data_IF_746630015445
#
_entry.id   IF_746630015445
#
_cell.length_a   1.000
_cell.length_b   1.000
_cell.length_c   1.000
_cell.angle_alpha   90.00
_cell.angle_beta   90.00
_cell.angle_gamma   90.00
#
_symmetry.space_group_name_H-M   'P 1'
#
loop_
_entity.id
_entity.type
_entity.pdbx_description
1 polymer ?
#
# COMPACT_ATOMS: atom_id res chain seq x y z
N UNK A 1 -11.59 9.25 4.47
CA UNK A 1 -12.29 7.99 4.10
C UNK A 1 -11.54 8.25 2.72
N UNK A 2 -11.12 6.72 2.86
CA UNK A 2 -10.01 6.38 1.08
C UNK A 2 -10.59 6.65 0.40
N UNK A 3 -9.44 7.04 -0.93
CA UNK A 3 -10.57 7.92 -2.27
C UNK A 3 -10.19 6.42 -3.39
N UNK A 4 -8.95 6.45 -3.38
CA UNK A 4 -7.83 5.20 -4.25
C UNK A 4 -6.69 5.09 -4.12
N UNK A 5 -6.03 3.80 -4.45
CA UNK A 5 -4.92 3.41 -4.60
C UNK A 5 -4.42 4.19 -5.23
N UNK A 6 -2.74 4.69 -4.77
CA UNK A 6 -2.15 5.78 -5.18
C UNK A 6 -0.61 5.11 -5.29
N UNK A 7 -0.23 4.06 -4.67
CA UNK A 7 1.00 3.60 -4.61
C UNK A 7 1.49 2.14 -3.87
N UNK A 8 2.29 1.78 -4.09
CA UNK A 8 3.02 0.19 -3.68
C UNK A 8 4.21 0.22 -3.32
N UNK A 9 4.56 -0.39 -2.26
CA UNK A 9 5.85 -0.15 -1.81
C UNK A 9 6.46 -1.64 -1.01
N UNK A 10 7.63 -1.63 -1.82
CA UNK A 10 8.75 -3.02 -1.86
C UNK A 10 9.66 -3.48 -1.11
N UNK A 11 9.38 -4.25 0.51
CA UNK A 11 11.07 -4.27 0.43
C UNK A 11 11.94 -5.34 -0.34
N UNK A 12 12.89 -4.75 -0.76
CA UNK A 12 13.95 -5.41 -1.71
C UNK A 12 15.29 -5.37 -0.98
N UNK A 13 16.20 -6.45 -1.39
CA UNK A 13 17.11 -6.87 -1.24
C UNK A 13 18.64 -5.50 -1.75
N UNK A 14 18.01 -5.41 -2.56
CA UNK A 14 18.93 -4.34 -4.13
C UNK A 14 17.94 -3.74 -5.13
N UNK A 15 17.91 -2.26 -4.39
CA UNK A 15 17.34 -1.14 -5.02
C UNK A 15 17.74 -0.80 -5.85
N UNK A 16 18.69 -0.85 -6.72
CA UNK A 16 19.60 -0.68 -7.90
C UNK A 16 18.56 -1.98 -9.08
N UNK A 17 18.91 -3.25 -8.82
CA UNK A 17 18.72 -4.14 -9.51
C UNK A 17 16.97 -3.97 -9.46
N UNK A 18 16.16 -4.36 -8.58
CA UNK A 18 14.87 -3.74 -8.75
C UNK A 18 14.52 -2.55 -9.27
N UNK A 19 15.12 -1.56 -9.26
CA UNK A 19 14.33 0.00 -10.40
C UNK A 19 14.82 -0.62 -11.75
N UNK A 20 16.25 -1.01 -11.67
CA UNK A 20 16.22 -1.80 -13.18
C UNK A 20 15.31 -2.57 -13.73
N UNK A 21 14.63 -3.34 -13.02
CA UNK A 21 13.71 -4.56 -13.93
C UNK A 21 12.34 -3.93 -13.91
N UNK A 22 12.11 -3.53 -13.03
CA UNK A 22 10.88 -2.50 -13.07
C UNK A 22 10.98 -1.34 -14.16
N UNK A 23 12.07 -0.78 -14.21
CA UNK A 23 12.32 0.28 -15.73
C UNK A 23 11.89 -0.30 -17.07
N UNK A 24 12.88 -1.62 -16.94
CA UNK A 24 13.03 -2.83 -18.35
C UNK A 24 11.88 -3.39 -18.72
N UNK A 25 10.72 -3.79 -17.48
CA UNK A 25 9.67 -4.26 -17.60
C UNK A 25 8.16 -3.51 -18.01
N UNK A 26 8.36 -2.58 -17.31
CA UNK A 26 6.83 -1.40 -17.08
C UNK A 26 7.11 -0.34 -17.83
N UNK A 27 8.25 0.32 -18.16
CA UNK A 27 8.74 1.69 -18.43
C UNK A 27 8.61 2.32 -17.81
N UNK A 28 8.26 2.08 -16.78
CA UNK A 28 8.73 3.20 -15.49
C UNK A 28 9.60 4.02 -15.46
N UNK A 29 9.58 5.12 -14.99
CA UNK A 29 10.65 6.24 -14.59
C UNK A 29 10.94 6.48 -12.92
N UNK A 30 12.72 6.37 -12.85
CA UNK A 30 12.71 7.35 -11.42
C UNK A 30 12.24 8.35 -11.29
N UNK A 31 11.76 8.81 -10.42
CA UNK A 31 11.55 9.65 -9.87
C UNK A 31 11.84 10.67 -8.50
N UNK A 32 12.56 9.66 -7.68
CA UNK A 32 13.02 10.18 -6.54
C UNK A 32 13.63 8.90 -5.70
N UNK A 33 15.17 9.34 -5.40
CA UNK A 33 16.00 8.52 -4.73
C UNK A 33 16.56 9.36 -3.03
N UNK A 34 16.07 8.68 -2.43
CA UNK A 34 16.49 9.77 -0.80
C UNK A 34 16.63 8.36 -0.01
N UNK A 35 17.34 8.87 1.13
CA UNK A 35 17.09 8.11 2.29
C UNK A 35 15.80 8.49 3.23
N UNK A 36 15.14 7.27 3.94
CA UNK A 36 14.03 6.86 4.40
C UNK A 36 14.66 6.99 5.72
N UNK A 37 14.55 8.17 6.55
CA UNK A 37 14.75 7.67 8.18
C UNK A 37 14.50 7.03 9.12
N UNK A 38 12.90 7.17 8.88
CA UNK A 38 12.37 6.81 9.51
C UNK A 38 11.66 5.51 9.46
N UNK A 39 12.50 4.72 8.05
CA UNK A 39 12.13 3.22 7.78
C UNK A 39 13.67 2.91 7.79
N UNK A 40 14.63 3.58 7.95
CA UNK A 40 15.96 3.17 8.19
C UNK A 40 16.57 2.64 6.40
N UNK A 41 16.04 3.04 5.69
CA UNK A 41 16.31 2.77 4.22
C UNK A 41 16.94 3.42 3.13
N UNK A 42 17.06 3.24 2.48
CA UNK A 42 17.32 3.77 0.71
C UNK A 42 15.45 3.89 0.23
N UNK A 43 15.50 4.53 0.08
CA UNK A 43 13.86 4.33 -0.75
C UNK A 43 14.08 4.96 -2.23
N UNK A 44 13.95 4.03 -3.58
CA UNK A 44 13.78 4.74 -4.53
C UNK A 44 12.19 4.94 -4.86
N UNK A 45 11.83 5.90 -5.67
CA UNK A 45 10.32 6.21 -5.95
C UNK A 45 10.24 6.02 -7.88
N UNK A 46 9.54 5.47 -8.22
CA UNK A 46 9.04 4.94 -9.34
C UNK A 46 7.48 6.06 -9.97
N UNK A 47 7.45 6.60 -11.41
CA UNK A 47 6.35 7.00 -11.70
C UNK A 47 5.80 5.42 -12.32
N UNK A 48 4.75 4.52 -12.23
CA UNK A 48 4.54 3.88 -12.67
C UNK A 48 2.72 3.44 -12.93
N UNK A 49 2.53 4.20 -14.42
CA UNK A 49 1.48 4.24 -14.83
C UNK A 49 0.91 5.68 -13.99
N UNK A 50 0.01 6.01 -13.87
CA UNK A 50 -0.73 7.45 -12.38
C UNK A 50 -0.23 7.20 -11.92
N UNK A 51 0.45 6.05 -10.61
CA UNK A 51 0.26 5.94 -9.56
C UNK A 51 2.23 5.44 -9.37
N UNK A 52 2.39 5.15 -7.93
CA UNK A 52 3.95 5.46 -7.88
C UNK A 52 4.56 3.54 -6.93
N UNK A 53 5.78 3.75 -7.65
CA UNK A 53 5.55 2.35 -6.64
C UNK A 53 7.62 2.61 -5.98
N UNK A 54 6.93 2.71 -4.74
CA UNK A 54 8.23 2.52 -3.61
C UNK A 54 9.45 1.32 -3.33
N UNK A 55 10.52 1.31 -3.51
CA UNK A 55 11.52 0.19 -3.18
C UNK A 55 12.22 0.65 -1.97
N UNK A 56 12.16 0.25 -0.90
CA UNK A 56 13.03 0.15 0.11
C UNK A 56 13.86 -0.72 0.51
N UNK A 57 15.29 -0.65 0.68
CA UNK A 57 16.16 -1.26 1.01
C UNK A 57 16.66 -0.76 1.93
N UNK A 58 17.03 -1.62 2.90
CA UNK A 58 17.67 -1.78 4.64
C UNK A 58 18.93 -1.20 4.55
N UNK A 59 18.64 0.21 5.41
CA UNK A 59 20.32 0.62 5.93
C UNK A 59 21.06 0.29 7.24
N UNK A 60 20.02 -0.75 7.77
CA UNK A 60 20.42 -1.32 9.16
C UNK A 60 19.26 -1.45 9.64
N UNK A 61 19.16 -1.76 10.83
CA UNK A 61 18.26 -2.41 11.69
C UNK A 61 16.85 -1.43 11.42
N UNK A 62 15.52 -1.79 11.14
CA UNK A 62 14.35 -1.40 11.11
C UNK A 62 13.37 -2.25 10.53
N UNK A 63 11.90 -1.19 10.58
CA UNK A 63 11.05 -1.70 9.90
C UNK A 63 11.31 -2.58 8.74
N UNK A 64 12.22 -1.97 7.96
CA UNK A 64 12.39 -2.92 6.06
C UNK A 64 13.22 -4.05 6.50
N UNK A 65 14.53 -4.18 7.06
CA UNK A 65 15.29 -4.71 7.56
C UNK A 65 14.34 -6.12 8.35
N UNK A 66 13.18 -5.76 9.32
CA UNK A 66 12.85 -6.39 9.88
C UNK A 66 12.00 -7.31 9.00
N UNK A 67 11.07 -7.06 8.46
CA UNK A 67 10.31 -7.18 7.20
C UNK A 67 11.09 -8.70 6.51
N UNK A 68 12.22 -8.25 5.91
CA UNK A 68 12.81 -9.19 5.32
C UNK A 68 13.57 -10.50 5.87
N UNK A 69 14.26 -9.90 7.23
CA UNK A 69 14.73 -10.89 8.43
C UNK A 69 13.31 -11.83 8.85
N UNK A 70 12.22 -11.31 8.52
CA UNK A 70 10.96 -12.21 8.84
C UNK A 70 10.63 -13.55 7.83
N UNK A 71 11.71 -13.81 6.66
CA UNK A 71 11.08 -14.51 5.65
C UNK A 71 10.84 -13.59 4.91
N UNK A 72 9.95 -12.47 5.04
CA UNK A 72 9.35 -11.90 3.86
C UNK A 72 9.89 -11.33 2.87
N UNK A 73 9.35 -11.00 1.78
CA UNK A 73 9.44 -10.35 0.57
C UNK A 73 8.63 -9.69 -0.10
N UNK A 74 8.96 -8.75 -1.16
CA UNK A 74 7.88 -8.33 -1.73
C UNK A 74 7.04 -7.00 -1.42
N UNK A 75 5.43 -7.05 -0.96
CA UNK A 75 4.83 -5.82 -0.58
C UNK A 75 5.31 -5.82 0.60
N UNK A 76 5.65 -4.67 0.81
CA UNK A 76 5.98 -4.03 1.89
C UNK A 76 4.81 -3.30 2.82
N UNK A 77 3.69 -2.01 1.71
CA UNK A 77 2.89 -1.47 2.09
C UNK A 77 1.96 -1.46 1.40
N UNK A 78 0.56 -0.96 1.37
CA UNK A 78 -0.24 -0.15 0.59
C UNK A 78 -0.52 1.01 0.88
N UNK A 79 -0.94 1.62 -0.38
CA UNK A 79 -0.88 2.95 -0.32
C UNK A 79 -2.20 3.69 -0.77
N UNK A 80 -2.64 4.72 -0.06
CA UNK A 80 -4.01 4.89 -0.13
C UNK A 80 -3.80 6.46 0.08
N UNK A 81 -4.35 7.01 -1.36
CA UNK A 81 -4.57 8.85 -1.31
C UNK A 81 -6.18 9.16 -1.04
N UNK A 82 -5.85 10.21 0.33
CA UNK A 82 -7.45 10.71 0.90
C UNK A 82 -7.36 12.50 0.85
N UNK A 83 -8.27 13.21 1.20
CA UNK A 83 -8.57 13.89 1.32
C UNK A 83 -7.82 14.51 2.51
N UNK A 84 -7.98 13.68 3.30
CA UNK A 84 -7.44 14.35 4.92
C UNK A 84 -7.09 12.95 5.56
N UNK A 85 -5.12 12.38 4.80
CA UNK A 85 -4.69 11.67 5.98
C UNK A 85 -4.92 11.53 7.21
N UNK A 86 -4.12 12.37 8.11
CA UNK A 86 -4.17 13.35 9.13
C UNK A 86 -5.74 12.73 10.25
N UNK A 87 -6.83 12.89 9.74
CA UNK A 87 -7.77 12.32 10.29
C UNK A 87 -8.08 10.70 10.68
N UNK A 88 -7.22 10.35 9.73
CA UNK A 88 -7.34 8.64 9.18
C UNK A 88 -6.44 8.25 10.05
N UNK A 89 -5.00 9.39 10.10
CA UNK A 89 -3.47 8.42 10.91
C UNK A 89 -4.36 8.57 12.37
N UNK A 90 -4.97 9.92 13.22
CA UNK A 90 -5.49 9.83 14.15
C UNK A 90 -6.38 8.79 14.66
N UNK A 91 -7.47 8.29 13.64
CA UNK A 91 -8.32 7.24 13.75
C UNK A 91 -7.65 6.04 14.20
N UNK A 92 -6.38 5.71 13.20
CA UNK A 92 -5.59 4.72 13.47
C UNK A 92 -4.67 4.58 15.10
N UNK A 93 -4.29 5.80 15.13
CA UNK A 93 -3.42 5.63 16.35
C UNK A 93 -4.34 5.74 17.75
N UNK A 94 -5.22 6.00 17.75
CA UNK A 94 -6.36 6.26 18.95
C UNK A 94 -7.32 4.54 19.20
N UNK A 95 -6.98 3.76 18.24
CA UNK A 95 -7.25 2.34 18.21
C UNK A 95 -6.08 1.35 18.39
N UNK A 96 -4.22 2.23 18.85
CA UNK A 96 -3.68 2.14 19.13
C UNK A 96 -2.57 0.84 18.38
N UNK A 97 -3.02 1.81 17.13
CA UNK A 97 -1.87 1.26 16.44
C UNK A 97 -0.46 2.15 16.18
N UNK A 98 0.41 2.11 16.17
CA UNK A 98 1.34 2.72 16.02
C UNK A 98 1.29 3.56 14.64
N UNK A 99 1.47 4.92 14.44
CA UNK A 99 1.58 5.63 13.32
C UNK A 99 2.77 6.28 13.12
N UNK A 100 3.67 6.57 11.76
CA UNK A 100 4.99 7.13 11.71
C UNK A 100 4.30 8.72 10.95
N UNK A 101 4.92 9.71 11.21
CA UNK A 101 4.50 11.12 9.90
C UNK A 101 5.31 11.34 9.38
N UNK A 102 5.42 11.35 8.16
CA UNK A 102 6.81 11.45 6.91
C UNK A 102 6.23 12.42 6.06
N UNK A 103 6.54 14.16 6.77
CA UNK A 103 5.89 15.08 5.99
C UNK A 103 4.85 15.23 6.26
N UNK A 104 3.75 14.58 5.06
CA UNK A 104 2.40 15.11 4.40
C UNK A 104 2.16 14.14 4.33
N UNK A 105 3.18 12.83 4.38
CA UNK A 105 2.07 11.27 4.68
C UNK A 105 2.46 10.61 5.76
N UNK A 106 1.82 9.75 6.40
CA UNK A 106 1.36 8.69 7.38
C UNK A 106 1.71 7.17 6.85
N UNK A 107 2.44 6.73 7.75
CA UNK A 107 3.30 5.19 7.48
C UNK A 107 2.44 4.32 9.01
N UNK A 108 2.02 3.48 8.66
CA UNK A 108 1.89 2.08 9.66
C UNK A 108 2.98 0.83 9.07
N UNK A 109 4.16 0.39 9.63
CA UNK A 109 4.54 -0.44 9.33
C UNK A 109 3.54 -2.05 9.47
N UNK A 110 4.34 -3.02 8.72
CA UNK A 110 3.53 -4.23 8.75
C UNK A 110 3.66 -5.04 10.08
N UNK A 111 4.20 -4.76 10.92
CA UNK A 111 4.58 -5.56 11.99
C UNK A 111 3.17 -5.15 13.26
N UNK A 112 3.07 -3.50 12.78
CA UNK A 112 1.81 -3.26 13.39
C UNK A 112 0.30 -2.71 13.05
N UNK A 113 0.68 -3.66 11.81
CA UNK A 113 -0.48 -3.66 10.67
C UNK A 113 -1.06 -5.06 10.69
N UNK A 114 -0.77 -6.08 11.72
CA UNK A 114 -1.27 -8.06 10.53
C UNK A 114 -0.61 -8.37 9.30
N UNK A 115 0.82 -7.66 9.92
CA UNK A 115 1.90 -7.82 8.62
C UNK A 115 1.57 -7.56 7.48
N UNK A 116 1.24 -6.21 6.73
CA UNK A 116 1.32 -5.22 5.35
C UNK A 116 0.94 -4.03 5.88
N UNK A 117 2.24 -3.50 5.52
CA UNK A 117 1.85 -1.75 6.20
C UNK A 117 1.02 -1.10 5.29
N UNK A 118 0.43 0.41 5.66
CA UNK A 118 -0.24 1.07 4.86
C UNK A 118 0.57 2.36 5.38
N UNK A 119 0.36 3.18 3.80
CA UNK A 119 1.08 4.01 3.63
C UNK A 119 -0.31 5.27 3.78
N UNK A 120 -0.84 6.34 3.69
CA UNK A 120 -1.90 7.23 4.17
C UNK A 120 -1.00 8.49 2.97
N UNK A 121 -1.53 9.11 2.16
CA UNK A 121 -1.14 10.52 1.73
C UNK A 121 -2.35 11.36 1.32
N UNK A 122 -1.90 12.20 0.98
CA UNK A 122 -2.42 13.49 0.15
C UNK A 122 -2.94 13.02 -1.33
N UNK A 123 -4.22 13.14 -1.83
CA UNK A 123 -4.68 13.23 -3.42
C UNK A 123 -3.51 14.32 -3.93
N UNK A 124 -3.01 13.90 -4.84
CA UNK A 124 -1.84 14.20 -5.77
C UNK A 124 -2.40 14.06 -7.64
N UNK A 125 -2.57 15.16 -8.29
CA UNK A 125 -2.94 14.51 -9.31
C UNK A 125 -1.63 14.12 -10.16
N UNK A 126 -1.92 13.30 -10.77
CA UNK A 126 -0.64 12.68 -11.40
C UNK A 126 -1.08 12.72 -13.32
N UNK A 127 -1.05 13.85 -13.55
CA UNK A 127 -2.03 13.71 -15.16
C UNK A 127 -1.14 13.08 -15.95
N UNK A 128 0.20 13.08 -16.27
CA UNK A 128 0.72 11.95 -16.76
C UNK A 128 1.20 10.77 -16.80
N UNK A 129 0.16 9.82 -17.76
CA UNK A 129 0.79 8.16 -17.24
C UNK A 129 2.09 7.99 -18.00
N UNK A 130 2.75 6.94 -16.99
CA UNK A 130 4.29 6.63 -17.71
C UNK A 130 4.20 5.12 -17.94
N UNK A 131 4.61 4.48 -18.92
CA UNK A 131 5.12 3.54 -19.23
C UNK A 131 3.72 2.35 -19.53
N UNK A 132 4.05 0.91 -19.11
CA UNK A 132 2.36 0.30 -19.54
C UNK A 132 1.81 0.20 -18.65
N UNK A 133 1.64 1.03 -17.82
CA UNK A 133 1.07 0.44 -16.71
C UNK A 133 -0.22 1.73 -16.76
N UNK A 134 -1.36 1.63 -16.44
CA UNK A 134 -2.36 2.50 -16.27
C UNK A 134 -2.43 2.97 -14.86
N UNK A 135 -2.90 2.02 -13.99
CA UNK A 135 -2.99 2.89 -11.95
C UNK A 135 -2.79 1.18 -11.05
N UNK A 136 -2.44 1.18 -9.94
CA UNK A 136 -3.68 0.50 -9.22
C UNK A 136 -4.49 0.11 -8.78
N UNK A 137 -5.20 -0.85 -9.61
CA UNK A 137 -6.74 -1.13 -9.07
C UNK A 137 -7.07 -1.42 -7.63
N UNK A 138 -6.53 -2.06 -6.71
CA UNK A 138 -6.53 -3.12 -6.21
C UNK A 138 -5.53 -3.12 -5.11
N UNK A 139 -5.23 -3.12 -3.49
CA UNK A 139 -4.50 -4.02 -2.70
C UNK A 139 -5.08 -4.83 -2.14
N UNK A 140 -4.83 -6.18 -2.31
CA UNK A 140 -5.34 -7.26 -1.54
C UNK A 140 -4.47 -7.67 -0.59
N UNK A 141 -4.97 -7.93 0.96
CA UNK A 141 -4.37 -8.59 2.11
C UNK A 141 -5.03 -9.84 2.71
N UNK A 142 -3.86 -11.07 1.92
CA UNK A 142 -4.00 -12.27 2.86
C UNK A 142 -4.24 -12.37 4.16
N UNK A 143 -5.77 -12.87 4.58
CA UNK A 143 -6.06 -13.17 6.14
C UNK A 143 -6.08 -14.57 6.71
N UNK A 144 -5.90 -14.86 7.44
CA UNK A 144 -6.37 -16.11 7.82
C UNK A 144 -7.91 -16.71 8.07
N UNK A 145 -8.71 -15.50 8.43
CA UNK A 145 -9.84 -15.40 8.57
C UNK A 145 -10.78 -14.23 7.94
N UNK A 146 -11.36 -14.39 7.10
CA UNK A 146 -12.15 -13.16 5.74
C UNK A 146 -12.95 -12.23 6.84
N UNK A 147 -13.73 -12.74 7.57
CA UNK A 147 -14.48 -12.05 8.47
C UNK A 147 -14.07 -11.12 9.47
N UNK A 148 -13.23 -11.83 10.49
CA UNK A 148 -12.06 -10.93 11.56
C UNK A 148 -11.44 -9.89 10.74
N UNK A 149 -10.98 -10.02 9.43
CA UNK A 149 -10.27 -9.79 8.43
C UNK A 149 -11.02 -8.10 8.01
N UNK A 150 -12.26 -8.68 7.33
CA UNK A 150 -13.18 -7.52 6.37
C UNK A 150 -14.06 -6.68 8.02
N UNK A 151 -13.55 -7.12 9.25
CA UNK A 151 -13.96 -6.13 10.35
C UNK A 151 -13.02 -5.90 10.88
N UNK A 152 -11.98 -6.17 11.33
CA UNK A 152 -10.63 -5.31 11.28
C UNK A 152 -10.12 -3.93 10.45
N UNK A 153 -10.13 -4.30 9.19
CA UNK A 153 -9.68 -3.11 8.28
C UNK A 153 -11.32 -2.64 7.85
N UNK A 154 -12.22 -2.74 7.83
CA UNK A 154 -13.34 -1.64 7.95
C UNK A 154 -13.17 -0.95 9.06
N UNK A 155 -13.36 -1.60 10.19
CA UNK A 155 -13.49 -0.76 11.32
C UNK A 155 -12.12 0.52 11.44
N UNK A 156 -11.23 -0.14 10.65
CA UNK A 156 -9.71 0.68 11.38
C UNK A 156 -9.99 1.93 10.13
N UNK A 157 -10.43 1.22 8.95
CA UNK A 157 -10.50 2.82 7.64
C UNK A 157 -11.79 3.35 8.02
N UNK A 158 -12.75 3.10 8.51
CA UNK A 158 -14.05 3.82 8.65
C UNK A 158 -14.76 3.66 7.41
N UNK A 159 -14.94 2.01 6.86
CA UNK A 159 -15.65 1.98 5.61
C UNK A 159 -16.92 0.74 6.20
N UNK A 160 -17.74 1.80 5.97
CA UNK A 160 -19.47 0.66 5.83
C UNK A 160 -19.42 -0.75 5.36
N UNK A 161 -19.91 -1.83 6.22
CA UNK A 161 -20.12 -3.02 5.18
C UNK A 161 -20.86 -3.13 3.95
N UNK A 162 -21.61 -1.89 4.01
CA UNK A 162 -22.52 -2.22 2.39
C UNK A 162 -21.75 -1.67 1.19
N UNK A 163 -19.84 -0.96 1.37
CA UNK A 163 -19.57 -1.24 0.24
C UNK A 163 -18.34 -2.31 0.09
N UNK A 164 -19.04 -3.71 1.15
CA UNK A 164 -17.91 -4.89 0.97
C UNK A 164 -18.97 -5.35 0.03
N UNK A 165 -18.29 -6.17 -0.73
CA UNK A 165 -19.16 -7.59 -1.34
C UNK A 165 -18.05 -8.98 -1.32
N UNK A 166 -18.72 -9.76 -0.83
CA UNK A 166 -18.07 -11.47 -0.26
C UNK A 166 -18.51 -12.11 -1.79
N UNK A 167 -17.34 -12.65 -2.04
CA UNK A 167 -17.61 -14.01 -3.17
C UNK A 167 -16.97 -15.10 -3.03
N UNK A 168 -17.04 -15.83 -2.94
CA UNK A 168 -15.91 -17.15 -3.38
C UNK A 168 -15.70 -17.94 -4.63
N UNK A 169 -14.53 -18.45 -4.44
CA UNK A 169 -14.18 -19.28 -6.06
C UNK A 169 -13.71 -20.72 -5.71
N UNK A 170 -15.05 -21.66 -6.24
CA UNK A 170 -14.72 -23.26 -6.09
C UNK A 170 -13.36 -23.41 -6.89
N UNK A 171 -13.02 -22.83 -7.41
CA UNK A 171 -11.88 -23.79 -8.77
C UNK A 171 -10.73 -22.94 -7.93
N UNK A 172 -10.47 -22.25 -7.27
CA UNK A 172 -9.39 -21.54 -6.68
C UNK A 172 -9.43 -21.89 -4.90
N UNK A 173 -10.20 -22.44 -4.71
CA UNK A 173 -10.57 -22.89 -3.01
C UNK A 173 -10.51 -21.40 -1.93
N UNK A 174 -10.56 -20.81 -2.45
CA UNK A 174 -10.76 -19.48 -1.87
C UNK A 174 -11.94 -18.03 -1.15
N UNK A 175 -11.82 -17.49 -0.92
CA UNK A 175 -13.15 -16.50 -0.35
C UNK A 175 -12.38 -15.17 -0.01
N UNK A 176 -12.92 -14.15 -0.56
CA UNK A 176 -12.75 -13.16 -0.55
C UNK A 176 -14.01 -11.87 -0.39
N UNK A 177 -13.41 -10.67 0.00
CA UNK A 177 -14.04 -9.41 0.14
C UNK A 177 -13.10 -8.10 -0.61
N UNK A 178 -14.16 -7.67 -1.41
CA UNK A 178 -13.73 -6.61 -2.24
C UNK A 178 -14.58 -5.47 -1.87
N UNK A 179 -13.70 -4.42 -0.94
CA UNK A 179 -14.36 -2.97 -0.30
C UNK A 179 -13.96 -2.28 -1.17
N UNK A 180 -14.95 -1.16 -1.89
CA UNK A 180 -15.31 -0.54 -2.89
C UNK A 180 -15.24 1.29 -2.14
N UNK A 181 -14.16 1.77 -3.15
CA UNK A 181 -14.07 3.36 -2.06
C UNK A 181 -14.81 3.96 -3.47
N UNK A 182 -15.42 5.28 -2.59
CA UNK A 182 -16.25 6.06 -3.61
C UNK A 182 -15.85 5.82 -5.14
N UNK A 183 -14.84 6.50 -5.65
CA UNK A 183 -14.27 6.61 -6.96
C UNK A 183 -14.60 5.63 -7.82
N UNK A 184 -14.34 3.99 -7.09
CA UNK A 184 -14.37 2.73 -7.33
C UNK A 184 -15.82 2.20 -7.62
N UNK A 185 -16.75 3.24 -7.17
CA UNK A 185 -18.26 2.56 -6.64
C UNK A 185 -19.13 2.45 -8.44
N UNK A 186 -19.59 1.24 -8.86
CA UNK A 186 -20.46 1.36 -10.22
C UNK A 186 -18.89 1.10 -11.24
N UNK A 187 -17.77 0.51 -11.37
CA UNK A 187 -16.69 0.12 -11.72
C UNK A 187 -17.42 -1.44 -12.32
N UNK A 188 -17.47 -1.77 -13.35
CA UNK A 188 -18.10 -3.27 -13.66
C UNK A 188 -17.10 -4.11 -12.88
N UNK A 189 -17.33 -5.51 -12.72
CA UNK A 189 -16.80 -6.48 -12.46
C UNK A 189 -16.36 -7.51 -13.90
N UNK A 190 -15.90 -7.07 -14.72
CA UNK A 190 -15.49 -7.74 -16.12
C UNK A 190 -14.68 -9.29 -15.25
#
# INVERSE_FOLDING_TARGET
>A
MLKQTDRLALAVTDVDEAATSFKKIFDSVVIDDIPDKEANARRVTLQWGCDQLELFEPRGSGPVADFINSGKRGIFAGGFALKDPAALAERIDKAGIKVHQQGDRFVVYPKDLRGTGVILSPIASREQRVGLMDKIWQITYTVPDLDSGVAFYSNLFGVEDAMTNRYSSELWGYHAAITWFEAAKGAPLD
#
